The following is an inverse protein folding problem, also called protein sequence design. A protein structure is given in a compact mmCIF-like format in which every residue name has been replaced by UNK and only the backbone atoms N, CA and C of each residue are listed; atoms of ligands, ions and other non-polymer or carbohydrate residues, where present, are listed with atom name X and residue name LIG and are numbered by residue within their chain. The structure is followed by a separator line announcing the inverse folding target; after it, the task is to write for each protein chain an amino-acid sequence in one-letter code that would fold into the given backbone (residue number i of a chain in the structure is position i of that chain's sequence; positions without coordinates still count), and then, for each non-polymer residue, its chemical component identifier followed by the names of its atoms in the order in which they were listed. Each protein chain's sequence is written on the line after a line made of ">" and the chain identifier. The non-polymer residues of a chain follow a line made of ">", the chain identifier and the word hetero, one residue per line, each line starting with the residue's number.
data_IF_053387457618
#
_entry.id   IF_053387457618
#
_cell.length_a   1.000
_cell.length_b   1.000
_cell.length_c   1.000
_cell.angle_alpha   90.00
_cell.angle_beta   90.00
_cell.angle_gamma   90.00
#
_symmetry.space_group_name_H-M   'P 1'
#
loop_
_entity.id
_entity.type
_entity.pdbx_description
1 polymer ?
#
# COMPACT_ATOMS: atom_id res chain seq x y z
N UNK A 1 11.91 11.89 15.35
CA UNK A 1 10.89 10.58 15.05
C UNK A 1 10.43 10.83 16.44
N UNK A 2 9.23 10.82 15.91
CA UNK A 2 8.30 11.11 16.77
C UNK A 2 7.16 9.83 17.00
N UNK A 3 6.83 9.28 18.31
CA UNK A 3 5.97 7.88 18.16
C UNK A 3 4.73 8.67 18.30
N UNK A 4 4.06 8.02 17.60
CA UNK A 4 2.25 8.70 17.67
C UNK A 4 1.47 7.48 18.11
N UNK A 5 2.16 6.55 18.96
CA UNK A 5 1.70 5.59 19.48
C UNK A 5 2.55 5.12 20.44
N UNK A 6 2.57 6.41 21.53
CA UNK A 6 3.37 5.92 22.37
C UNK A 6 2.56 4.74 23.89
N UNK A 7 1.22 4.77 23.66
CA UNK A 7 0.30 3.60 24.85
C UNK A 7 0.75 2.28 23.85
N UNK A 8 1.40 1.81 22.71
CA UNK A 8 1.71 0.88 22.17
C UNK A 8 2.95 0.41 22.16
N UNK A 9 3.51 -0.95 22.99
CA UNK A 9 4.62 -1.63 23.06
C UNK A 9 5.00 -1.45 22.19
N UNK A 10 6.45 -1.00 22.16
CA UNK A 10 7.77 -1.26 21.12
C UNK A 10 7.82 -2.52 21.35
N UNK A 11 8.10 -3.69 19.75
CA UNK A 11 7.75 -4.97 19.43
C UNK A 11 9.37 -5.38 18.46
N UNK A 12 9.88 -6.67 18.79
CA UNK A 12 11.32 -7.11 18.33
C UNK A 12 10.24 -7.16 16.61
N UNK A 13 11.46 -7.04 15.69
CA UNK A 13 10.90 -7.02 13.87
C UNK A 13 11.03 -8.47 13.72
N UNK A 14 10.04 -8.93 12.75
CA UNK A 14 9.50 -10.13 12.56
C UNK A 14 9.32 -9.82 11.38
N UNK A 15 9.51 -10.64 10.36
CA UNK A 15 9.27 -10.97 8.92
C UNK A 15 8.54 -11.58 8.87
N UNK A 16 6.84 -10.97 8.20
CA UNK A 16 6.03 -11.84 8.02
C UNK A 16 5.73 -12.14 6.32
N UNK A 17 5.11 -13.23 6.14
CA UNK A 17 4.69 -13.14 4.88
C UNK A 17 3.55 -13.92 4.19
N UNK A 18 3.28 -13.58 3.37
CA UNK A 18 1.95 -14.42 2.90
C UNK A 18 1.95 -14.16 1.37
N UNK A 19 1.38 -15.54 1.17
CA UNK A 19 0.99 -16.18 -0.49
C UNK A 19 0.23 -14.65 -0.92
N UNK A 20 0.64 -14.41 -2.05
CA UNK A 20 -0.09 -13.41 -3.06
C UNK A 20 -1.52 -14.19 -3.74
N UNK A 21 -1.42 -15.34 -3.57
CA UNK A 21 -3.08 -16.07 -3.41
C UNK A 21 -4.02 -15.53 -2.90
N UNK A 22 -3.32 -16.10 -1.36
CA UNK A 22 -4.37 -15.21 -0.27
C UNK A 22 -4.60 -13.75 -0.32
N UNK A 23 -3.77 -13.01 -0.78
CA UNK A 23 -4.29 -11.70 -1.10
C UNK A 23 -5.05 -11.67 -2.23
N UNK A 24 -4.87 -12.07 -2.90
CA UNK A 24 -6.16 -11.65 -3.85
C UNK A 24 -7.25 -12.22 -3.80
N UNK A 25 -7.44 -13.21 -2.93
CA UNK A 25 -8.64 -14.48 -2.68
C UNK A 25 -9.35 -13.08 -1.55
N UNK A 26 -8.62 -12.63 -0.43
CA UNK A 26 -8.76 -11.29 0.09
C UNK A 26 -9.42 -9.88 -0.43
N UNK A 27 -8.67 -9.47 -1.46
CA UNK A 27 -9.04 -8.35 -2.32
C UNK A 27 -10.50 -9.04 -3.29
N UNK A 28 -10.41 -9.75 -3.33
CA UNK A 28 -12.15 -10.30 -4.18
C UNK A 28 -13.19 -10.20 -3.82
N UNK A 29 -12.75 -10.67 -2.41
CA UNK A 29 -14.06 -11.14 -0.97
C UNK A 29 -14.26 -9.56 -0.86
N UNK A 30 -13.27 -8.50 -0.38
CA UNK A 30 -13.74 -7.20 -0.17
C UNK A 30 -14.65 -6.60 -1.14
N UNK A 31 -15.75 -5.87 -0.14
CA UNK A 31 -16.41 -4.72 -1.19
C UNK A 31 -15.80 -3.73 -1.69
N UNK A 32 -15.41 -3.08 -2.73
CA UNK A 32 -14.75 -2.47 -3.08
C UNK A 32 -14.42 -1.76 -5.02
N UNK A 33 -14.05 -1.04 -5.54
CA UNK A 33 -14.03 -0.94 -6.81
C UNK A 33 -13.17 -1.58 -7.31
N UNK A 34 -13.22 -2.00 -8.28
CA UNK A 34 -12.62 -2.59 -9.11
C UNK A 34 -11.10 -2.07 -9.31
N UNK A 35 -11.05 -1.09 -10.03
CA UNK A 35 -9.89 0.02 -10.06
C UNK A 35 -8.82 0.26 -8.70
N UNK A 36 -9.64 -0.05 -7.66
CA UNK A 36 -8.94 0.42 -6.30
C UNK A 36 -8.46 -1.20 -5.87
N UNK A 37 -9.07 -1.87 -6.00
CA UNK A 37 -8.51 -3.48 -5.55
C UNK A 37 -7.26 -3.83 -6.53
N UNK A 38 -7.35 -3.05 -8.15
CA UNK A 38 -6.71 -3.75 -8.96
C UNK A 38 -5.30 -2.89 -8.02
N UNK A 39 -5.45 -1.35 -7.86
CA UNK A 39 -4.18 -0.71 -7.32
C UNK A 39 -3.89 -0.80 -5.90
N UNK A 40 -4.12 -1.65 -5.01
CA UNK A 40 -4.03 -2.08 -3.92
C UNK A 40 -3.33 -3.56 -4.08
N UNK A 41 -3.82 -4.05 -5.04
CA UNK A 41 -2.49 -5.29 -5.58
C UNK A 41 -1.53 -4.84 -5.95
N UNK A 42 -1.15 -4.07 -7.36
CA UNK A 42 -0.17 -3.54 -7.38
C UNK A 42 1.02 -2.75 -6.75
N UNK A 43 0.56 -2.26 -5.92
CA UNK A 43 1.09 -1.15 -4.69
C UNK A 43 1.59 -2.46 -3.46
N UNK A 44 0.68 -3.17 -2.80
CA UNK A 44 1.37 -4.61 -2.45
C UNK A 44 2.20 -5.22 -2.85
N UNK A 45 2.24 -6.01 -3.92
CA UNK A 45 3.29 -6.47 -4.75
C UNK A 45 4.72 -5.94 -4.54
N UNK A 46 4.88 -4.58 -4.94
CA UNK A 46 5.71 -3.92 -4.86
C UNK A 46 6.07 -3.43 -3.68
N UNK A 47 5.71 -3.26 -2.99
CA UNK A 47 6.28 -2.64 -1.30
C UNK A 47 6.03 -3.78 -0.49
N UNK A 48 5.91 -5.05 -0.46
CA UNK A 48 6.29 -6.22 -0.26
C UNK A 48 6.88 -6.90 -0.31
N UNK A 49 7.14 -6.70 -1.62
CA UNK A 49 8.24 -7.89 -2.98
C UNK A 49 7.70 -8.99 -2.80
N UNK A 50 6.11 -9.03 -2.92
CA UNK A 50 5.01 -10.26 -3.77
C UNK A 50 4.42 -10.81 -2.36
N UNK A 51 4.66 -9.76 -1.17
CA UNK A 51 4.37 -10.81 0.13
C UNK A 51 5.43 -11.22 0.86
N UNK A 52 6.74 -11.42 0.56
CA UNK A 52 7.66 -12.09 1.25
C UNK A 52 8.67 -11.29 2.23
N UNK A 53 8.10 -10.06 2.55
CA UNK A 53 8.72 -9.25 2.84
C UNK A 53 7.96 -7.87 3.99
N UNK A 54 7.29 -8.78 4.47
CA UNK A 54 6.15 -8.00 5.81
C UNK A 54 7.31 -7.57 7.20
N UNK A 55 6.64 -6.38 7.91
CA UNK A 55 7.05 -6.16 9.24
C UNK A 55 5.83 -6.26 10.11
N UNK A 56 5.81 -7.82 11.00
CA UNK A 56 4.85 -7.19 11.56
C UNK A 56 3.63 -7.38 11.36
N UNK A 57 2.98 -8.18 10.07
CA UNK A 57 2.31 -8.35 9.42
C UNK A 57 1.79 -6.49 8.39
N UNK A 58 2.47 -5.43 8.66
CA UNK A 58 2.78 -4.30 7.91
C UNK A 58 3.34 -4.71 6.69
N UNK A 59 2.56 -5.01 5.52
CA UNK A 59 3.59 -5.28 4.20
C UNK A 59 3.16 -3.85 3.26
N UNK A 60 3.03 -2.31 3.41
CA UNK A 60 2.36 -1.52 2.79
C UNK A 60 3.31 -0.24 3.73
N UNK A 61 4.61 -0.51 4.65
CA UNK A 61 5.57 0.28 5.31
C UNK A 61 5.09 1.52 5.98
N UNK A 62 3.24 1.10 6.35
CA UNK A 62 2.20 2.12 7.47
C UNK A 62 3.46 2.32 8.59
N UNK A 63 3.61 3.73 8.45
CA UNK A 63 4.70 4.35 9.97
C UNK A 63 3.98 4.69 10.90
N UNK A 64 4.60 4.73 12.26
CA UNK A 64 4.30 5.37 13.27
C UNK A 64 4.77 6.43 13.57
N UNK A 65 5.71 7.05 12.84
CA UNK A 65 6.25 8.26 13.43
C UNK A 65 6.04 9.51 12.60
N UNK A 66 5.33 9.49 11.52
CA UNK A 66 4.61 10.78 10.85
C UNK A 66 3.39 11.14 11.25
N UNK A 67 2.27 10.53 11.30
CA UNK A 67 1.32 10.95 11.83
C UNK A 67 0.43 9.68 12.40
N UNK A 68 0.02 9.92 13.54
CA UNK A 68 -1.45 9.15 13.78
C UNK A 68 -2.39 8.29 12.50
N UNK A 69 -2.70 7.06 12.83
CA UNK A 69 -3.75 6.56 11.80
C UNK A 69 -4.82 6.64 12.20
N UNK A 70 -6.11 6.30 11.49
CA UNK A 70 -7.55 6.61 11.67
C UNK A 70 -7.94 5.61 13.11
N UNK A 71 -8.14 6.23 14.10
CA UNK A 71 -8.61 5.72 15.56
C UNK A 71 -9.01 4.48 15.06
N UNK A 72 -9.95 3.93 13.70
CA UNK A 72 -10.18 2.55 13.60
C UNK A 72 -9.60 1.48 13.54
N UNK A 73 -8.11 1.58 13.44
CA UNK A 73 -6.90 0.75 13.69
C UNK A 73 -6.37 0.41 14.98
N UNK A 74 -6.90 1.71 15.49
CA UNK A 74 -5.85 1.69 17.04
C UNK A 74 -5.78 0.04 17.86
N UNK A 75 -7.48 -0.44 17.56
CA UNK A 75 -7.32 -2.06 17.88
C UNK A 75 -6.58 -3.13 17.44
N UNK A 76 -6.39 -2.78 15.92
CA UNK A 76 -5.67 -3.67 15.27
C UNK A 76 -3.93 -3.32 15.23
N UNK A 77 -3.67 -2.13 15.77
CA UNK A 77 -2.49 -1.77 15.88
C UNK A 77 -1.84 -2.65 17.57
N UNK A 78 -1.32 -3.80 17.24
CA UNK A 78 -0.37 -4.14 18.40
C UNK A 78 0.83 -3.90 19.08
N UNK A 79 1.88 -2.98 18.30
CA UNK A 79 3.15 -2.75 18.70
C UNK A 79 3.63 -1.59 17.80
N UNK A 80 4.77 -1.31 17.83
CA UNK A 80 5.53 -0.41 17.03
C UNK A 80 7.06 -1.00 16.97
N UNK A 81 7.47 -0.90 15.88
CA UNK A 81 8.54 -1.77 15.08
C UNK A 81 9.65 -0.09 14.65
N UNK A 82 11.09 -0.44 15.72
CA UNK A 82 11.87 0.56 15.00
C UNK A 82 12.67 -0.41 14.05
N UNK A 83 12.88 0.16 12.57
CA UNK A 83 13.69 -0.25 12.13
C UNK A 83 14.26 0.97 10.72
N UNK A 84 15.20 0.36 10.37
CA UNK A 84 15.30 1.14 9.06
C UNK A 84 15.21 1.16 8.07
N UNK A 85 14.83 2.13 7.07
CA UNK A 85 14.11 2.13 5.93
C UNK A 85 14.89 1.93 5.06
N UNK A 86 14.33 0.70 3.81
CA UNK A 86 15.34 0.18 2.67
C UNK A 86 16.53 1.50 2.08
N UNK A 87 15.63 2.72 1.93
CA UNK A 87 16.19 3.60 1.32
C UNK A 87 17.16 4.24 1.33
N UNK A 88 16.79 5.01 2.79
CA UNK A 88 17.52 6.21 3.38
C UNK A 88 18.35 5.90 4.24
N UNK A 89 18.20 4.86 5.03
CA UNK A 89 18.97 3.65 6.31
C UNK A 89 18.90 4.52 7.20
N UNK A 90 17.72 5.58 7.67
CA UNK A 90 17.24 6.16 8.48
C UNK A 90 16.08 5.41 9.35
N UNK A 91 16.55 5.63 10.67
CA UNK A 91 15.28 5.02 12.05
C UNK A 91 14.33 5.51 11.56
N UNK A 92 13.21 4.57 11.52
CA UNK A 92 11.46 4.76 11.51
C UNK A 92 10.91 3.70 12.32
N UNK A 93 9.62 4.27 12.49
CA UNK A 93 9.10 3.52 13.34
C UNK A 93 8.30 3.01 12.38
N UNK A 94 7.84 1.95 12.11
CA UNK A 94 6.30 1.22 11.26
C UNK A 94 5.28 0.82 12.86
N UNK A 95 4.01 0.80 11.94
CA UNK A 95 3.26 -0.01 13.11
C UNK A 95 3.34 -1.68 12.66
N UNK A 96 2.87 -2.48 13.87
CA UNK A 96 3.18 -3.37 13.54
C UNK A 96 1.09 -4.15 14.15
N UNK A 97 1.07 -4.75 13.06
CA UNK A 97 -0.78 -4.89 12.63
C UNK A 97 -0.81 -6.52 13.16
N UNK A 98 -2.17 -6.42 13.81
CA UNK A 98 -2.44 -7.60 14.82
C UNK A 98 -2.70 -8.86 13.28
N UNK A 99 -2.72 -8.69 12.36
CA UNK A 99 -2.87 -9.78 11.10
C UNK A 99 -2.69 -9.06 9.86
N UNK A 100 -2.17 -9.82 8.90
CA UNK A 100 -1.94 -9.54 7.23
C UNK A 100 -3.20 -8.53 6.98
N UNK A 101 -4.29 -9.30 6.96
CA UNK A 101 -5.54 -9.03 6.49
C UNK A 101 -5.62 -7.26 6.29
N UNK A 102 -5.33 -6.81 7.97
CA UNK A 102 -5.39 -5.30 8.28
C UNK A 102 -4.97 -4.30 7.75
N UNK A 103 -3.60 -4.84 6.91
CA UNK A 103 -2.50 -4.11 5.67
C UNK A 103 -3.21 -3.87 5.03
N UNK A 104 -4.06 -5.22 4.57
CA UNK A 104 -4.91 -4.87 2.91
C UNK A 104 -6.02 -3.82 3.38
N UNK A 105 -6.77 -4.03 4.30
CA UNK A 105 -7.65 -2.76 4.71
C UNK A 105 -7.18 -1.30 4.61
N UNK A 106 -6.09 -1.55 5.08
CA UNK A 106 -5.10 0.11 5.55
C UNK A 106 -5.08 0.45 3.81
N UNK A 107 -4.35 -0.37 3.08
CA UNK A 107 -3.82 0.21 1.71
C UNK A 107 -5.01 0.53 1.16
N UNK A 108 -6.19 -0.50 1.44
CA UNK A 108 -7.12 -0.14 0.30
C UNK A 108 -7.75 1.12 0.51
N UNK A 109 -8.26 1.16 1.57
CA UNK A 109 -8.66 2.90 2.06
C UNK A 109 -7.72 3.68 1.57
N UNK A 110 -6.34 3.25 1.79
CA UNK A 110 -5.13 4.65 1.45
C UNK A 110 -5.43 5.14 -0.19
N UNK A 111 -5.15 3.84 -0.93
CA UNK A 111 -5.81 4.13 -1.82
C UNK A 111 -7.02 5.07 -2.77
N UNK A 112 -7.99 4.19 -2.59
CA UNK A 112 -9.01 5.06 -2.44
C UNK A 112 -9.26 6.36 -1.78
N UNK A 113 -8.93 6.77 -0.67
CA UNK A 113 -9.06 7.85 -0.19
C UNK A 113 -8.10 9.17 -1.15
N UNK A 114 -6.85 8.59 -1.18
CA UNK A 114 -5.61 9.52 -1.55
C UNK A 114 -6.37 9.66 -3.73
N UNK A 115 -7.23 8.35 -3.87
CA UNK A 115 -7.38 8.91 -5.31
C UNK A 115 -6.42 8.13 -6.23
N UNK A 116 -5.80 7.14 -5.78
CA UNK A 116 -4.40 6.46 -6.41
C UNK A 116 -4.85 4.98 -7.94
N UNK A 117 -5.92 5.38 -8.07
CA UNK A 117 -6.47 4.07 -8.60
C UNK A 117 -6.98 4.54 -10.32
N UNK A 118 -7.52 3.90 -11.37
CA UNK A 118 -7.60 4.52 -12.42
C UNK A 118 -9.04 5.00 -12.57
N UNK A 119 -9.62 6.28 -12.99
CA UNK A 119 -10.60 6.47 -13.02
C UNK A 119 -10.81 7.52 -11.13
N UNK A 120 -9.48 7.81 -10.43
CA UNK A 120 -9.77 8.55 -9.31
C UNK A 120 -9.15 10.06 -9.87
N UNK A 121 -8.86 10.57 -8.81
CA UNK A 121 -7.72 11.92 -8.82
C UNK A 121 -6.88 11.66 -7.74
N UNK A 122 -5.74 11.48 -7.51
CA UNK A 122 -4.65 11.65 -7.11
C UNK A 122 -4.38 12.99 -6.44
N UNK A 123 -4.95 13.15 -5.16
CA UNK A 123 -4.98 14.72 -4.32
C UNK A 123 -3.63 15.33 -3.72
N UNK A 124 -2.90 14.15 -3.58
CA UNK A 124 -2.11 14.31 -2.25
C UNK A 124 -1.04 15.15 -2.32
N UNK A 125 -0.06 14.98 -3.48
CA UNK A 125 1.45 15.24 -3.94
C UNK A 125 1.27 15.81 -5.85
N UNK A 126 0.65 14.66 -6.79
CA UNK A 126 0.57 14.49 -8.17
C UNK A 126 -0.68 15.72 -8.52
N UNK A 127 -1.66 15.89 -7.59
CA UNK A 127 -2.99 17.25 -8.04
C UNK A 127 -3.16 16.61 -9.44
N UNK A 128 -3.44 15.15 -10.22
CA UNK A 128 -3.90 14.90 -10.87
C UNK A 128 -4.94 13.81 -11.84
N UNK A 129 -5.65 14.04 -12.13
CA UNK A 129 -6.74 12.80 -12.97
C UNK A 129 -5.95 11.55 -13.15
N UNK A 130 -6.07 10.15 -12.48
CA UNK A 130 -5.62 8.72 -12.94
C UNK A 130 -6.13 8.63 -14.17
N UNK A 131 -6.14 8.85 -15.47
CA UNK A 131 -7.22 8.55 -16.32
C UNK A 131 -6.44 7.34 -17.46
N UNK A 132 -4.91 6.24 -16.63
CA UNK A 132 -4.55 4.80 -17.53
C UNK A 132 -3.59 4.35 -16.24
N UNK A 133 -3.34 3.30 -16.76
CA UNK A 133 -2.64 3.12 -15.94
C UNK A 133 -0.73 3.44 -15.62
N UNK A 134 -0.44 4.42 -16.69
CA UNK A 134 0.72 5.13 -16.91
C UNK A 134 -0.02 6.08 -15.87
N UNK A 135 -0.55 7.14 -15.70
CA UNK A 135 -1.18 8.09 -14.61
C UNK A 135 -1.26 7.79 -13.31
N UNK A 136 -1.47 5.67 -13.32
CA UNK A 136 -1.21 5.71 -12.05
C UNK A 136 0.30 5.49 -11.31
N UNK A 137 1.12 4.77 -12.13
CA UNK A 137 2.63 4.97 -12.17
C UNK A 137 3.32 6.09 -11.78
N UNK A 138 2.23 7.37 -12.03
CA UNK A 138 3.55 8.62 -12.06
C UNK A 138 2.72 9.25 -10.65
N UNK A 139 1.31 9.21 -10.69
CA UNK A 139 0.71 9.78 -9.45
C UNK A 139 1.06 8.53 -8.09
N UNK A 140 1.42 7.44 -8.20
CA UNK A 140 2.10 6.61 -7.43
C UNK A 140 3.27 6.90 -6.64
N UNK A 141 4.26 6.61 -8.03
CA UNK A 141 5.64 7.22 -7.25
C UNK A 141 6.06 8.88 -6.53
N UNK A 142 4.49 9.67 -7.05
CA UNK A 142 5.18 10.96 -6.67
C UNK A 142 4.16 11.20 -5.08
N UNK A 143 2.97 10.32 -4.99
CA UNK A 143 2.37 10.83 -3.49
C UNK A 143 2.62 9.18 -2.60
N UNK A 144 3.27 8.36 -3.01
CA UNK A 144 3.35 6.87 -2.13
C UNK A 144 4.64 6.74 -1.62
N UNK A 145 6.03 6.96 -3.04
CA UNK A 145 6.97 6.25 -3.30
C UNK A 145 7.58 7.60 -2.45
N UNK A 146 7.90 8.86 -3.19
CA UNK A 146 8.65 9.99 -2.91
C UNK A 146 8.20 11.65 -2.39
N UNK A 147 6.73 11.29 -2.52
CA UNK A 147 6.64 12.59 -1.83
C UNK A 147 6.80 13.76 -2.84
N UNK A 148 7.36 13.57 -4.33
CA UNK A 148 7.41 14.73 -4.52
C UNK A 148 7.22 15.14 -6.09
N UNK A 149 6.27 16.23 -6.56
CA UNK A 149 5.17 16.99 -7.67
C UNK A 149 6.37 16.24 -9.26
N UNK A 150 7.74 16.46 -8.64
CA UNK A 150 8.19 16.33 -10.07
C UNK A 150 8.80 14.76 -10.36
N UNK A 151 8.37 13.66 -9.12
CA UNK A 151 9.04 12.40 -9.54
C UNK A 151 8.42 11.48 -10.72
N UNK A 152 9.07 11.03 -11.22
CA UNK A 152 8.15 9.87 -12.21
C UNK A 152 9.18 8.77 -12.85
N UNK A 153 8.19 7.81 -12.59
CA UNK A 153 8.79 6.12 -13.10
C UNK A 153 9.74 6.08 -13.71
N UNK A 154 11.17 5.70 -13.39
CA UNK A 154 11.79 5.27 -14.76
C UNK A 154 11.16 4.36 -15.92
N UNK A 155 11.86 3.92 -16.90
CA UNK A 155 11.17 3.35 -17.98
C UNK A 155 10.55 1.61 -17.16
N UNK A 156 11.93 1.15 -16.58
CA UNK A 156 11.73 -0.11 -15.80
C UNK A 156 10.49 -0.57 -14.51
N UNK A 157 10.42 0.75 -14.05
CA UNK A 157 9.41 0.91 -13.44
C UNK A 157 7.62 1.45 -13.70
N UNK A 158 7.49 1.97 -14.70
CA UNK A 158 6.93 1.99 -15.56
C UNK A 158 6.18 0.35 -16.07
N UNK A 159 7.25 0.42 -17.06
CA UNK A 159 7.03 -1.40 -17.91
C UNK A 159 6.37 -2.47 -16.38
N UNK A 160 7.09 -2.38 -15.28
CA UNK A 160 6.75 -3.46 -14.34
C UNK A 160 5.31 -2.80 -13.87
N UNK A 161 4.65 -1.76 -13.72
CA UNK A 161 3.66 -1.62 -13.24
C UNK A 161 2.61 -1.85 -14.13
N UNK A 162 3.02 -1.27 -15.90
CA UNK A 162 2.17 -2.05 -16.33
C UNK A 162 1.60 -3.38 -16.93
N UNK A 163 2.51 -4.20 -16.50
CA UNK A 163 2.84 -5.65 -16.75
C UNK A 163 2.20 -5.77 -15.38
N UNK A 164 1.64 -5.73 -13.90
CA UNK A 164 1.29 -6.18 -13.04
C UNK A 164 -0.19 -5.48 -12.66
N UNK A 165 -0.42 -4.44 -13.49
CA UNK A 165 -2.10 -4.04 -14.32
C UNK A 165 -2.55 -4.83 -15.00
N UNK A 166 -2.01 -5.21 -15.79
CA UNK A 166 -2.49 -6.45 -16.94
C UNK A 166 -2.56 -7.40 -16.02
N UNK A 167 -2.06 -8.23 -15.98
CA UNK A 167 -2.17 -9.23 -14.23
C UNK A 167 -3.48 -8.54 -13.78
N UNK A 168 -3.36 -8.27 -12.72
CA UNK A 168 -4.81 -7.49 -11.81
C UNK A 168 -5.87 -7.18 -12.83
N UNK A 169 -6.05 -7.05 -13.82
CA UNK A 169 -7.33 -6.82 -14.51
C UNK A 169 -7.60 -8.21 -14.79
N UNK A 170 -7.12 -9.34 -14.86
CA UNK A 170 -7.99 -10.96 -14.92
C UNK A 170 -8.60 -11.30 -13.32
N UNK A 171 -7.51 -11.19 -12.39
CA UNK A 171 -8.07 -11.13 -11.28
C UNK A 171 -9.56 -9.81 -10.52
N UNK A 172 -9.48 -9.30 -11.16
CA UNK A 172 -10.68 -8.27 -10.64
C UNK A 172 -11.07 -7.60 -11.73
N UNK A 173 -12.35 -7.99 -11.70
CA UNK A 173 -13.24 -7.55 -13.24
C UNK A 173 -14.33 -7.74 -12.93
N UNK A 174 -15.25 -6.95 -13.35
CA UNK A 174 -16.87 -7.20 -13.26
C UNK A 174 -17.54 -8.58 -13.27
N UNK A 175 -18.24 -9.09 -12.96
CA UNK A 175 -18.85 -10.41 -13.88
C UNK A 175 -19.54 -10.18 -15.08
N UNK A 176 -18.78 -11.33 -15.84
CA UNK A 176 -19.31 -10.77 -17.16
C UNK A 176 -21.18 -11.14 -17.15
N UNK A 177 -21.98 -10.25 -16.80
CA UNK A 177 -23.32 -10.79 -17.28
C UNK A 177 -22.97 -10.93 -18.23
N UNK A 178 -23.57 -12.36 -18.17
CA UNK A 178 -24.11 -13.60 -19.97
C UNK A 178 -25.82 -13.44 -19.71
#
# INVERSE_FOLDING_TARGET
>A
MKNFYPEKPMVGYLNTQVPMTEVISQLQALDALFEVKRASYIMFRIESANGTRGINNNFVGAQADGARWPQKYDDNITGIVLRNENTTNKPRLFVAFDRWQTSIDFLLERVFNRGLYVGGYAHKIAKMPVRSAHDFAVAYKRDWVTGKSTANPTSTELNGILSMYKQASKFFQAPNIS
#
